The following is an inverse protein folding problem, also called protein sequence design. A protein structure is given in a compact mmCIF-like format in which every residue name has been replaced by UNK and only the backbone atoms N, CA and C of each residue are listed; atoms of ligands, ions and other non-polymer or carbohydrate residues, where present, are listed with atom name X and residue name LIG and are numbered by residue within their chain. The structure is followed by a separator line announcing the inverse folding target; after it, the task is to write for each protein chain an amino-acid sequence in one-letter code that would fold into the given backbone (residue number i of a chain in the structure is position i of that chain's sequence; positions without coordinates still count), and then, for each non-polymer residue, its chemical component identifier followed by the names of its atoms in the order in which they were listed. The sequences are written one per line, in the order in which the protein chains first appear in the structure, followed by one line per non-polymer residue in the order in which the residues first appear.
data_IF_486654332299
#
_entry.id   IF_486654332299
#
_cell.length_a   1.000
_cell.length_b   1.000
_cell.length_c   1.000
_cell.angle_alpha   90.00
_cell.angle_beta   90.00
_cell.angle_gamma   90.00
#
_symmetry.space_group_name_H-M   'P 1'
#
loop_
_entity.id
_entity.type
_entity.pdbx_description
1 polymer ?
#
# COMPACT_ATOMS: atom_id res chain seq x y z
N UNK A 1 21.89 57.31 -34.40
CA UNK A 1 21.20 56.15 -35.15
C UNK A 1 20.83 55.65 -33.83
N UNK A 2 19.50 54.63 -34.09
CA UNK A 2 18.50 54.47 -33.11
C UNK A 2 18.69 53.72 -31.94
N UNK A 3 19.33 54.45 -30.86
CA UNK A 3 19.33 53.93 -29.71
C UNK A 3 17.59 53.80 -28.47
N UNK A 4 16.60 53.95 -29.50
CA UNK A 4 15.40 53.32 -28.87
C UNK A 4 15.15 52.22 -29.94
N UNK A 5 15.49 51.28 -29.83
CA UNK A 5 14.81 49.86 -29.98
C UNK A 5 13.79 50.23 -29.37
N UNK A 6 12.61 50.44 -30.23
CA UNK A 6 11.11 50.74 -29.46
C UNK A 6 11.03 50.10 -28.56
N UNK A 7 10.73 50.52 -27.52
CA UNK A 7 10.21 49.75 -25.66
C UNK A 7 8.68 48.89 -26.23
N UNK A 8 8.26 49.50 -27.33
CA UNK A 8 6.93 48.33 -27.67
C UNK A 8 7.59 46.36 -28.51
N UNK A 9 8.79 46.94 -29.45
CA UNK A 9 9.19 45.60 -29.86
C UNK A 9 10.15 45.10 -28.78
N UNK A 10 10.77 45.63 -27.89
CA UNK A 10 11.18 45.26 -26.69
C UNK A 10 10.84 44.48 -25.86
N UNK A 11 8.95 45.36 -25.38
CA UNK A 11 7.92 44.53 -24.81
C UNK A 11 7.59 43.26 -25.71
N UNK A 12 7.15 43.15 -26.99
CA UNK A 12 6.94 41.88 -28.02
C UNK A 12 7.92 41.28 -27.95
N UNK A 13 8.81 41.55 -28.26
CA UNK A 13 9.73 40.10 -28.38
C UNK A 13 10.69 39.53 -26.76
N UNK A 14 10.13 40.27 -25.70
CA UNK A 14 10.38 39.84 -23.80
C UNK A 14 8.52 38.84 -24.02
N UNK A 15 7.38 39.43 -25.06
CA UNK A 15 6.16 38.51 -24.82
C UNK A 15 6.36 37.11 -25.22
N UNK A 16 6.96 37.48 -26.86
CA UNK A 16 7.67 36.17 -28.05
C UNK A 16 8.40 35.04 -26.98
N UNK A 17 9.31 35.79 -26.13
CA UNK A 17 10.47 34.93 -25.54
C UNK A 17 9.71 34.00 -24.31
N UNK A 18 8.54 34.72 -24.02
CA UNK A 18 7.48 34.06 -23.15
C UNK A 18 6.52 33.02 -23.37
N UNK A 19 6.09 33.07 -24.73
CA UNK A 19 5.07 32.46 -25.51
C UNK A 19 6.03 30.82 -25.84
N UNK A 20 7.12 31.30 -26.47
CA UNK A 20 8.51 30.26 -26.60
C UNK A 20 8.59 29.86 -25.92
N UNK A 21 9.00 29.82 -24.65
CA UNK A 21 9.08 29.31 -23.79
C UNK A 21 7.76 28.17 -23.10
N UNK A 22 6.70 28.95 -23.45
CA UNK A 22 5.56 28.37 -23.49
C UNK A 22 5.20 27.33 -24.27
N UNK A 23 6.01 27.58 -25.90
CA UNK A 23 5.73 26.01 -27.02
C UNK A 23 6.60 25.39 -26.60
N UNK A 24 8.23 25.57 -25.87
CA UNK A 24 8.92 24.55 -25.62
C UNK A 24 8.53 23.67 -24.40
N UNK A 25 7.58 24.18 -23.23
CA UNK A 25 6.97 23.62 -22.90
C UNK A 25 5.54 23.02 -23.20
N UNK A 26 4.93 23.01 -23.76
CA UNK A 26 3.47 22.45 -25.01
C UNK A 26 4.54 20.88 -25.32
N UNK A 27 5.91 21.37 -26.28
CA UNK A 27 6.84 20.33 -26.75
C UNK A 27 7.14 19.51 -25.68
N UNK A 28 7.83 19.53 -24.93
CA UNK A 28 8.10 18.61 -23.71
C UNK A 28 7.17 17.98 -23.23
N UNK A 29 5.96 18.72 -22.78
CA UNK A 29 4.67 17.66 -22.36
C UNK A 29 4.06 17.07 -23.43
N UNK A 30 4.42 17.06 -24.64
CA UNK A 30 3.95 16.42 -25.54
C UNK A 30 3.97 14.84 -26.01
N UNK A 31 5.91 15.04 -25.82
CA UNK A 31 7.21 14.08 -25.61
C UNK A 31 6.76 13.16 -24.53
N UNK A 32 6.45 13.87 -23.74
CA UNK A 32 6.43 12.99 -22.54
C UNK A 32 4.94 12.21 -22.15
N UNK A 33 3.60 12.59 -22.86
CA UNK A 33 2.88 12.15 -23.48
C UNK A 33 3.03 10.96 -24.30
N UNK A 34 3.67 10.95 -25.54
CA UNK A 34 3.84 10.53 -26.07
C UNK A 34 4.27 8.93 -25.28
N UNK A 35 5.48 8.97 -25.31
CA UNK A 35 6.06 8.37 -24.41
C UNK A 35 5.75 7.63 -23.35
N UNK A 36 4.62 8.31 -22.48
CA UNK A 36 3.02 7.54 -21.71
C UNK A 36 2.20 6.51 -22.44
N UNK A 37 2.16 7.16 -23.60
CA UNK A 37 1.49 6.04 -24.59
C UNK A 37 2.09 5.17 -24.83
N UNK A 38 3.01 5.22 -25.40
CA UNK A 38 3.75 3.80 -26.03
C UNK A 38 3.98 2.81 -24.84
N UNK A 39 4.54 3.36 -23.29
CA UNK A 39 4.44 2.38 -22.24
C UNK A 39 2.86 1.67 -21.83
N UNK A 40 1.89 1.90 -22.06
CA UNK A 40 0.54 2.02 -22.36
C UNK A 40 0.65 0.72 -22.90
N UNK A 41 0.82 1.19 -24.01
CA UNK A 41 0.55 -0.23 -25.36
C UNK A 41 1.76 -1.32 -25.32
N UNK A 42 2.54 -0.81 -24.12
CA UNK A 42 3.73 -2.16 -24.34
C UNK A 42 3.25 -2.51 -22.99
N UNK A 43 2.75 -2.06 -21.74
CA UNK A 43 1.83 -2.88 -20.91
C UNK A 43 0.89 -3.68 -21.53
N UNK A 44 0.08 -2.95 -22.17
CA UNK A 44 -1.12 -4.06 -22.55
C UNK A 44 -1.08 -5.51 -23.61
N UNK A 45 0.34 -5.15 -24.29
CA UNK A 45 1.12 -6.23 -25.16
C UNK A 45 1.51 -7.20 -23.45
N UNK A 46 1.99 -6.89 -23.07
CA UNK A 46 2.52 -7.52 -22.07
C UNK A 46 1.22 -8.28 -20.82
N UNK A 47 0.50 -7.88 -20.81
CA UNK A 47 -0.79 -7.69 -20.10
C UNK A 47 -1.51 -9.17 -21.14
N UNK A 48 -1.58 -8.98 -22.31
CA UNK A 48 -1.83 -9.64 -23.25
C UNK A 48 -1.42 -11.35 -23.29
N UNK A 49 0.02 -11.01 -23.71
CA UNK A 49 1.65 -12.08 -23.71
C UNK A 49 1.20 -12.87 -21.83
N UNK A 50 0.90 -12.55 -20.94
CA UNK A 50 1.00 -12.80 -19.94
C UNK A 50 -0.41 -13.37 -19.67
N UNK A 51 -1.70 -12.81 -20.00
CA UNK A 51 -2.41 -14.14 -19.75
C UNK A 51 -2.83 -14.96 -20.94
N UNK A 52 -2.34 -15.08 -21.87
CA UNK A 52 -1.73 -16.22 -22.73
C UNK A 52 -1.02 -17.46 -22.79
N UNK A 53 -0.10 -17.12 -21.71
CA UNK A 53 0.59 -17.91 -20.88
C UNK A 53 -0.10 -18.23 -19.33
N UNK A 54 -1.26 -17.95 -19.32
CA UNK A 54 -2.00 -18.44 -17.70
C UNK A 54 -1.44 -17.65 -16.58
N UNK A 55 -1.22 -16.79 -16.72
CA UNK A 55 -1.05 -15.65 -15.61
C UNK A 55 -2.17 -14.94 -15.43
N UNK A 56 -2.53 -14.80 -14.22
CA UNK A 56 -3.77 -13.63 -13.73
C UNK A 56 -3.09 -12.41 -13.72
N UNK A 57 -4.24 -11.57 -13.57
CA UNK A 57 -3.85 -10.33 -13.34
C UNK A 57 -3.57 -9.90 -11.88
N UNK A 58 -4.20 -10.47 -10.89
CA UNK A 58 -3.38 -10.15 -10.06
C UNK A 58 -1.73 -10.63 -9.37
N UNK A 59 -1.52 -11.97 -9.80
CA UNK A 59 -0.08 -12.43 -10.22
C UNK A 59 1.24 -11.26 -10.64
N UNK A 60 0.23 -10.47 -11.69
CA UNK A 60 0.86 -9.26 -11.99
C UNK A 60 1.22 -7.82 -11.49
N UNK A 61 -0.11 -7.81 -10.35
CA UNK A 61 0.11 -6.90 -9.34
C UNK A 61 -0.73 -5.68 -9.76
N UNK A 62 -1.78 -6.17 -10.21
CA UNK A 62 -2.45 -4.76 -10.99
C UNK A 62 -3.84 -5.05 -10.32
N UNK A 63 -4.07 -6.14 -9.52
CA UNK A 63 -5.20 -5.25 -8.31
C UNK A 63 -4.65 -6.09 -7.05
N UNK A 64 -3.90 -5.23 -5.81
CA UNK A 64 -4.00 -5.58 -4.64
C UNK A 64 -5.54 -5.39 -4.13
N UNK A 65 -6.39 -6.76 -4.40
CA UNK A 65 -7.55 -7.34 -3.11
C UNK A 65 -7.21 -7.25 -2.01
N UNK A 66 -7.27 -6.20 -1.26
CA UNK A 66 -7.25 -6.39 0.09
C UNK A 66 -7.89 -7.46 0.98
N UNK A 67 -8.43 -8.84 0.73
CA UNK A 67 -8.60 -9.66 1.27
C UNK A 67 -8.55 -10.84 0.21
N UNK A 68 -8.03 -11.55 0.52
CA UNK A 68 -7.84 -13.25 0.24
C UNK A 68 -6.79 -13.65 0.85
N UNK A 69 -6.51 -14.42 1.75
CA UNK A 69 -5.64 -15.46 2.45
C UNK A 69 -4.94 -16.43 0.89
N UNK A 70 -3.86 -15.61 1.10
CA UNK A 70 -2.38 -17.13 0.09
C UNK A 70 -2.93 -18.09 0.38
N UNK A 71 -3.90 -18.47 -1.14
CA UNK A 71 -3.78 -19.70 -1.62
C UNK A 71 -2.56 -20.51 -2.52
N UNK A 72 -1.70 -21.05 -1.64
CA UNK A 72 -0.36 -21.04 -2.00
C UNK A 72 -0.48 -22.19 -3.27
N UNK A 73 -0.06 -21.77 -4.28
CA UNK A 73 0.39 -22.45 -6.00
C UNK A 73 1.48 -22.32 -6.13
N UNK A 74 2.16 -23.62 -5.64
CA UNK A 74 3.85 -23.56 -5.76
C UNK A 74 4.34 -24.33 -6.82
N UNK A 75 4.44 -23.80 -8.13
CA UNK A 75 5.95 -24.35 -8.83
C UNK A 75 6.40 -23.52 -9.19
N UNK A 76 7.97 -23.46 -8.59
CA UNK A 76 9.18 -22.71 -9.03
C UNK A 76 10.30 -22.98 -7.65
N UNK A 77 10.86 -23.90 -7.90
CA UNK A 77 12.19 -24.22 -7.56
C UNK A 77 12.87 -23.92 -6.80
N UNK A 78 13.16 -23.39 -5.44
CA UNK A 78 13.94 -22.37 -4.65
C UNK A 78 12.91 -21.85 -3.63
N UNK A 79 12.52 -22.30 -2.71
CA UNK A 79 11.76 -22.17 -1.25
C UNK A 79 12.61 -20.56 -0.85
N UNK A 80 11.90 -19.47 -1.36
CA UNK A 80 12.27 -18.27 -0.71
C UNK A 80 12.87 -18.52 0.59
N UNK A 81 13.74 -18.02 1.89
CA UNK A 81 13.93 -18.35 2.88
C UNK A 81 12.48 -17.27 3.66
N UNK A 82 11.48 -17.69 4.42
CA UNK A 82 10.99 -16.51 4.85
C UNK A 82 11.26 -16.09 5.78
N UNK A 83 10.24 -14.92 6.32
CA UNK A 83 11.29 -14.08 7.47
C UNK A 83 11.18 -14.80 8.73
N UNK A 84 12.03 -15.08 9.27
CA UNK A 84 11.54 -15.34 10.90
C UNK A 84 10.64 -14.45 11.41
N UNK A 85 10.13 -15.59 11.95
CA UNK A 85 8.58 -14.52 13.02
C UNK A 85 9.32 -13.66 13.73
N UNK A 86 8.72 -12.56 14.13
CA UNK A 86 8.82 -11.89 15.58
C UNK A 86 7.02 -11.90 16.19
N UNK A 87 7.65 -12.42 17.43
CA UNK A 87 5.85 -11.94 18.30
C UNK A 87 5.80 -10.54 18.81
N UNK A 88 5.00 -9.72 18.15
CA UNK A 88 4.53 -8.67 18.73
C UNK A 88 3.40 -8.28 19.91
N UNK A 89 3.86 -8.33 21.11
CA UNK A 89 2.84 -8.39 21.71
C UNK A 89 1.87 -6.76 21.98
N UNK A 90 0.62 -6.60 21.92
CA UNK A 90 -0.41 -5.73 22.06
C UNK A 90 -0.33 -4.96 23.26
N UNK A 91 -0.29 -3.75 22.71
CA UNK A 91 0.04 -2.63 23.97
C UNK A 91 -1.54 -1.88 24.21
N UNK A 92 -2.63 -1.81 25.11
CA UNK A 92 -3.35 -1.55 25.05
C UNK A 92 -3.42 0.13 25.22
N UNK A 93 -2.71 0.70 25.49
CA UNK A 93 -2.63 2.23 25.50
C UNK A 93 -2.00 2.84 24.04
N UNK A 94 -1.67 1.98 23.19
CA UNK A 94 -1.31 2.44 22.28
C UNK A 94 -2.37 1.87 21.17
N UNK A 95 -3.38 1.49 21.35
CA UNK A 95 -4.49 1.15 20.40
C UNK A 95 -5.45 2.28 19.98
N UNK A 96 -5.90 2.31 18.62
CA UNK A 96 -6.65 3.52 18.55
C UNK A 96 -8.48 2.70 18.37
N UNK A 97 -9.37 3.25 18.21
CA UNK A 97 -10.47 2.31 18.47
C UNK A 97 -11.48 3.21 17.26
N UNK A 98 -12.74 2.38 16.73
CA UNK A 98 -13.64 3.18 15.74
C UNK A 98 -14.75 2.56 16.27
N UNK A 99 -16.05 3.45 16.01
CA UNK A 99 -17.30 3.21 16.14
C UNK A 99 -17.94 3.01 14.59
N UNK A 100 -18.22 1.51 14.39
CA UNK A 100 -18.85 1.10 13.41
C UNK A 100 -20.59 0.93 13.31
N UNK A 101 -21.62 0.90 12.98
CA UNK A 101 -22.85 0.22 12.91
C UNK A 101 -23.00 0.34 14.28
N UNK A 102 -22.59 1.03 15.02
CA UNK A 102 -22.93 1.40 16.74
C UNK A 102 -22.16 0.02 17.37
N UNK A 103 -21.36 0.04 16.80
CA UNK A 103 -20.32 -1.29 17.45
C UNK A 103 -18.87 -0.56 17.79
N UNK A 104 -18.40 -0.72 18.66
CA UNK A 104 -17.11 -0.17 18.83
C UNK A 104 -16.46 -1.51 18.50
N UNK A 105 -15.24 -0.98 17.55
CA UNK A 105 -14.23 -2.28 16.32
C UNK A 105 -12.71 -1.51 16.96
N UNK A 106 -11.98 -2.66 17.50
CA UNK A 106 -10.16 -2.33 17.53
C UNK A 106 -9.86 -2.10 15.55
N UNK A 107 -9.05 -0.24 15.94
CA UNK A 107 -8.22 -0.35 14.60
C UNK A 107 -6.84 -1.40 14.65
N UNK A 108 -6.77 -2.06 13.53
CA UNK A 108 -5.89 -3.40 13.37
C UNK A 108 -5.03 -3.09 12.28
N UNK A 109 -5.00 -1.83 11.50
CA UNK A 109 -3.73 -1.25 11.25
C UNK A 109 -3.60 0.08 10.96
N UNK A 110 -2.95 0.57 10.86
CA UNK A 110 -2.58 2.19 10.82
C UNK A 110 -3.08 2.90 9.16
N UNK A 111 -2.59 2.05 8.44
CA UNK A 111 -3.23 2.45 6.95
C UNK A 111 -4.39 2.27 6.84
N UNK A 112 -5.51 1.37 7.36
CA UNK A 112 -6.61 1.91 7.80
C UNK A 112 -7.41 3.32 8.55
N UNK A 113 -6.43 3.89 9.11
CA UNK A 113 -7.16 4.78 9.70
C UNK A 113 -7.63 6.26 8.82
N UNK A 114 -6.59 6.13 7.69
CA UNK A 114 -7.07 7.47 6.58
C UNK A 114 -8.47 6.51 5.79
N UNK A 115 -8.60 5.54 5.54
CA UNK A 115 -10.00 5.14 4.76
C UNK A 115 -11.08 5.48 5.22
N UNK A 116 -10.91 4.95 6.99
CA UNK A 116 -12.03 5.31 7.87
C UNK A 116 -12.49 6.70 7.70
N UNK A 117 -11.39 7.52 8.21
CA UNK A 117 -11.31 8.93 8.17
C UNK A 117 -12.11 9.29 6.88
N UNK A 118 -12.21 9.22 5.68
CA UNK A 118 -12.85 9.23 4.04
C UNK A 118 -14.21 8.91 4.05
N UNK A 119 -14.37 7.71 4.81
CA UNK A 119 -15.98 7.25 4.93
C UNK A 119 -16.55 7.64 6.09
N UNK A 120 -16.21 8.80 6.92
CA UNK A 120 -16.64 9.32 8.17
C UNK A 120 -16.36 9.36 9.57
N UNK A 121 -15.95 7.93 9.15
CA UNK A 121 -15.82 7.20 10.55
C UNK A 121 -14.66 7.89 11.31
N UNK A 122 -15.14 7.98 12.66
CA UNK A 122 -13.78 8.54 13.91
C UNK A 122 -13.07 7.60 14.30
N UNK A 123 -12.15 7.85 14.22
CA UNK A 123 -10.57 7.02 15.34
C UNK A 123 -10.22 7.54 15.88
N UNK A 124 -10.54 6.72 17.18
CA UNK A 124 -9.88 7.58 18.51
C UNK A 124 -9.14 6.79 18.81
N UNK A 125 -8.00 6.95 20.20
CA UNK A 125 -7.07 6.34 20.78
C UNK A 125 -7.68 6.26 21.93
N UNK A 126 -7.64 4.82 23.15
CA UNK A 126 -8.22 4.44 23.98
C UNK A 126 -8.92 5.89 25.46
N UNK A 127 -7.70 6.47 25.51
CA UNK A 127 -8.33 8.03 26.19
C UNK A 127 -9.31 8.58 26.03
N UNK A 128 -9.68 8.69 24.79
CA UNK A 128 -11.11 9.06 24.07
C UNK A 128 -12.42 8.18 23.42
N UNK A 129 -12.41 7.07 23.79
CA UNK A 129 -13.41 6.11 23.69
C UNK A 129 -14.32 6.10 25.20
N UNK A 130 -15.98 6.38 25.09
CA UNK A 130 -16.58 6.11 25.80
C UNK A 130 -16.53 5.20 26.71
N UNK A 131 -16.74 5.65 28.02
CA UNK A 131 -16.64 4.90 28.96
C UNK A 131 -18.02 3.60 28.61
N UNK A 132 -18.87 4.03 28.17
CA UNK A 132 -19.88 2.62 27.55
C UNK A 132 -19.32 1.45 27.25
N UNK A 133 -18.34 1.79 26.20
CA UNK A 133 -17.44 0.71 25.66
C UNK A 133 -16.24 -0.23 26.68
N UNK A 134 -16.45 0.07 27.80
CA UNK A 134 -15.35 -0.41 28.53
C UNK A 134 -15.10 -1.95 28.65
N UNK A 135 -16.07 -2.51 28.80
CA UNK A 135 -15.98 -4.07 28.58
C UNK A 135 -15.66 -4.22 27.21
N UNK A 136 -16.28 -4.05 25.42
CA UNK A 136 -16.08 -4.15 25.06
C UNK A 136 -14.21 -3.92 24.34
N UNK A 137 -13.83 -2.90 24.63
CA UNK A 137 -12.18 -2.83 24.77
C UNK A 137 -11.52 -3.75 25.39
N UNK A 138 -12.10 -4.21 26.92
CA UNK A 138 -11.09 -5.89 27.00
C UNK A 138 -11.36 -6.75 26.47
N UNK A 139 -13.11 -6.95 26.32
CA UNK A 139 -12.81 -8.34 25.07
C UNK A 139 -12.55 -8.27 23.40
N UNK A 140 -12.16 -7.12 23.21
CA UNK A 140 -11.59 -7.21 21.48
C UNK A 140 -10.39 -7.29 21.82
N UNK A 141 -9.54 -6.44 23.04
CA UNK A 141 -7.85 -7.08 22.81
C UNK A 141 -8.00 -8.24 23.22
N UNK A 142 -8.46 -8.89 24.21
CA UNK A 142 -8.10 -10.00 23.96
C UNK A 142 -8.18 -11.27 23.36
N UNK A 143 -9.15 -10.34 22.24
CA UNK A 143 -9.62 -11.04 20.67
C UNK A 143 -8.36 -11.27 19.78
N UNK A 144 -7.93 -10.03 20.02
CA UNK A 144 -6.48 -8.79 19.31
C UNK A 144 -5.33 -10.07 19.42
N UNK A 145 -5.12 -9.93 20.95
CA UNK A 145 -4.03 -11.09 21.52
C UNK A 145 -4.31 -12.65 20.81
N UNK A 146 -5.01 -13.21 20.98
CA UNK A 146 -5.41 -14.88 20.54
C UNK A 146 -5.13 -14.57 18.66
N UNK A 147 -5.53 -13.93 18.08
CA UNK A 147 -4.96 -13.53 16.74
C UNK A 147 -3.81 -13.59 16.57
N UNK A 148 -3.37 -12.50 17.07
CA UNK A 148 -1.69 -12.27 17.48
C UNK A 148 -0.71 -13.46 17.23
N UNK A 149 -1.32 -14.38 18.33
CA UNK A 149 -0.69 -15.77 18.94
C UNK A 149 -0.65 -16.79 17.86
N UNK A 150 -2.18 -16.86 17.20
CA UNK A 150 -2.42 -17.75 16.36
C UNK A 150 -1.63 -17.30 14.91
N UNK A 151 -1.79 -16.21 14.26
CA UNK A 151 -0.62 -15.47 13.13
C UNK A 151 0.75 -15.76 13.21
N UNK A 152 1.25 -15.65 14.75
CA UNK A 152 2.63 -16.23 15.35
C UNK A 152 2.89 -17.38 14.60
N UNK A 153 1.96 -18.40 15.30
CA UNK A 153 2.08 -19.46 15.41
C UNK A 153 2.16 -20.57 13.93
N UNK A 154 1.26 -19.72 13.20
CA UNK A 154 1.18 -19.98 11.59
C UNK A 154 2.66 -19.85 11.01
N UNK A 155 3.10 -18.38 11.37
CA UNK A 155 4.19 -17.77 10.36
C UNK A 155 5.65 -18.71 11.17
N UNK A 156 5.66 -19.31 12.52
CA UNK A 156 6.53 -20.21 12.94
C UNK A 156 6.51 -21.68 12.46
N UNK A 157 5.59 -22.06 12.23
CA UNK A 157 5.28 -23.61 11.20
C UNK A 157 5.19 -23.04 9.96
N UNK A 158 5.49 -22.35 9.10
CA UNK A 158 5.88 -22.05 7.92
C UNK A 158 7.53 -21.81 7.84
N UNK A 159 7.91 -21.30 8.60
CA UNK A 159 9.51 -21.03 9.31
C UNK A 159 10.60 -22.72 9.39
N UNK A 160 9.69 -22.79 10.34
CA UNK A 160 9.83 -24.50 10.84
C UNK A 160 9.79 -25.63 9.69
N UNK A 161 9.25 -25.40 9.23
CA UNK A 161 8.96 -26.36 7.66
C UNK A 161 10.36 -25.90 7.14
N UNK A 162 10.47 -24.54 6.33
CA UNK A 162 12.02 -24.12 5.90
C UNK A 162 13.13 -24.68 6.79
N UNK A 163 13.46 -24.46 7.86
CA UNK A 163 13.91 -24.53 8.62
C UNK A 163 14.75 -25.70 8.80
N UNK A 164 13.62 -26.51 8.62
CA UNK A 164 13.97 -27.88 8.83
C UNK A 164 14.36 -28.52 7.66
N UNK A 165 14.37 -28.12 6.37
CA UNK A 165 15.16 -28.48 4.78
C UNK A 165 16.44 -27.87 5.07
N UNK A 166 16.31 -26.99 5.88
CA UNK A 166 17.49 -25.88 5.46
C UNK A 166 18.71 -26.34 6.19
N UNK A 167 18.27 -26.38 7.58
CA UNK A 167 19.69 -26.28 8.28
C UNK A 167 19.53 -25.09 9.67
N UNK A 168 17.73 -24.37 9.27
CA UNK A 168 17.53 -23.26 10.18
C UNK A 168 17.69 -23.66 11.74
N UNK A 169 17.41 -22.59 12.23
CA UNK A 169 16.89 -22.94 13.65
C UNK A 169 15.24 -22.63 14.06
N UNK A 170 15.01 -23.55 14.78
CA UNK A 170 13.39 -24.12 15.02
C UNK A 170 12.96 -23.62 15.94
N UNK A 171 11.96 -22.83 15.71
CA UNK A 171 11.07 -22.07 16.79
C UNK A 171 10.04 -22.32 17.38
N UNK A 172 9.80 -22.18 18.62
CA UNK A 172 8.88 -22.49 19.54
C UNK A 172 7.42 -22.18 18.77
N UNK A 173 6.51 -22.37 19.21
CA UNK A 173 4.92 -21.37 18.95
C UNK A 173 4.56 -21.34 20.49
N UNK A 174 4.00 -20.30 20.45
CA UNK A 174 3.31 -19.81 21.67
C UNK A 174 1.80 -19.70 22.04
#
# INVERSE_FOLDING_TARGET
MSLLIDKRELKKAAKELTLVKLTEVIETLNGVLAERQQEVELIAQLEQMAKAQGYTLEQLGYKQSSDVVVADSSEGSGRKRPVKPKFKTINKGSQFFYVENGQLQLLRTHTMKKGLQQRGIQVVPLAKVDKKFAKDIDKLIAEATVQAVENFNAKVTIWNEWAAANGGEILEKR
#
